data_IF_251085291231
#
_entry.id   IF_251085291231
#
_cell.length_a   1.000
_cell.length_b   1.000
_cell.length_c   1.000
_cell.angle_alpha   90.00
_cell.angle_beta   90.00
_cell.angle_gamma   90.00
#
_symmetry.space_group_name_H-M   'P 1'
#
loop_
_entity.id
_entity.type
_entity.pdbx_description
1 polymer ?
#
# COMPACT_ATOMS: atom_id res chain seq x y z
N UNK A 1 13.18 43.85 0.65
CA UNK A 1 13.27 42.84 -0.40
C UNK A 1 12.79 41.31 -0.28
N UNK A 2 13.62 40.59 0.62
CA UNK A 2 12.85 39.23 0.96
C UNK A 2 12.15 38.68 1.08
N UNK A 3 11.31 40.06 2.59
CA UNK A 3 9.95 39.81 2.92
C UNK A 3 8.75 39.98 1.89
N UNK A 4 8.70 40.63 1.08
CA UNK A 4 7.96 41.04 -0.63
C UNK A 4 8.21 39.92 -1.40
N UNK A 5 8.93 38.94 -1.64
CA UNK A 5 9.30 38.12 -2.65
C UNK A 5 8.76 36.71 -2.27
N UNK A 6 8.90 36.54 -0.59
CA UNK A 6 8.00 35.98 0.09
C UNK A 6 6.43 36.09 0.00
N UNK A 7 6.16 37.46 0.26
CA UNK A 7 4.43 37.70 -0.16
C UNK A 7 4.35 37.24 -1.31
N UNK A 8 4.76 37.17 -2.22
CA UNK A 8 4.64 37.32 -3.82
C UNK A 8 4.59 35.55 -3.86
N UNK A 9 5.29 34.74 -3.38
CA UNK A 9 5.25 33.63 -3.39
C UNK A 9 4.19 33.20 -2.67
N UNK A 10 4.20 33.54 -1.49
CA UNK A 10 2.70 32.92 -0.60
C UNK A 10 1.47 33.06 -1.05
N UNK A 11 1.57 34.19 -2.32
CA UNK A 11 0.25 34.22 -3.01
C UNK A 11 0.15 33.47 -3.93
N UNK A 12 1.28 33.09 -4.97
CA UNK A 12 0.81 32.20 -6.13
C UNK A 12 1.11 30.57 -5.47
N UNK A 13 1.85 30.32 -4.70
CA UNK A 13 1.61 29.13 -3.82
C UNK A 13 0.54 28.75 -2.72
N UNK A 14 -0.36 29.72 -2.85
CA UNK A 14 -1.81 30.03 -1.91
C UNK A 14 -2.87 28.80 -2.97
N UNK A 15 -2.67 28.69 -4.12
CA UNK A 15 -3.47 28.24 -4.97
C UNK A 15 -3.10 26.98 -5.50
N UNK A 16 -3.33 26.11 -5.24
CA UNK A 16 -3.10 24.65 -6.00
C UNK A 16 -3.46 23.65 -7.27
N UNK A 17 -4.61 24.73 -7.21
CA UNK A 17 -5.63 24.41 -8.47
C UNK A 17 -4.63 23.62 -9.83
N UNK A 18 -3.69 24.36 -9.98
CA UNK A 18 -2.74 24.29 -11.28
C UNK A 18 -2.34 22.85 -10.68
N UNK A 19 -1.48 22.94 -9.91
CA UNK A 19 -0.96 21.89 -9.52
C UNK A 19 -1.82 20.57 -9.40
N UNK A 20 -3.01 20.56 -8.94
CA UNK A 20 -4.63 19.23 -9.02
C UNK A 20 -4.57 18.99 -10.38
N UNK A 21 -4.24 20.17 -11.16
CA UNK A 21 -4.54 20.05 -12.65
C UNK A 21 -3.73 19.10 -13.36
N UNK A 22 -2.44 19.49 -13.30
CA UNK A 22 -1.66 18.23 -13.55
C UNK A 22 -1.27 17.27 -13.09
N UNK A 23 -1.09 17.17 -11.68
CA UNK A 23 -1.19 15.58 -11.20
C UNK A 23 -2.40 15.15 -11.99
N UNK A 24 -3.71 15.01 -11.78
CA UNK A 24 -4.67 14.33 -12.51
C UNK A 24 -4.51 14.07 -13.71
N UNK A 25 -3.99 15.17 -14.61
CA UNK A 25 -3.67 14.71 -15.81
C UNK A 25 -2.36 13.80 -15.88
N UNK A 26 -1.58 13.90 -15.66
CA UNK A 26 0.14 13.42 -16.34
C UNK A 26 0.37 12.59 -15.23
N UNK A 27 0.30 13.09 -13.90
CA UNK A 27 0.77 12.12 -12.56
C UNK A 27 0.26 10.71 -12.03
N UNK A 28 -1.29 10.98 -11.24
CA UNK A 28 -1.69 9.92 -10.86
C UNK A 28 -1.84 9.38 -12.30
N UNK A 29 -2.42 7.84 -11.73
CA UNK A 29 -3.13 6.81 -12.64
C UNK A 29 -4.41 7.07 -12.78
N UNK A 30 -4.99 6.35 -13.70
CA UNK A 30 -6.41 6.95 -14.31
C UNK A 30 -7.64 5.82 -13.51
N UNK A 31 -8.39 6.37 -12.51
CA UNK A 31 -9.35 5.70 -11.97
C UNK A 31 -9.59 4.31 -12.49
N UNK A 32 -10.01 4.50 -14.05
CA UNK A 32 -10.41 2.98 -14.88
C UNK A 32 -9.40 2.12 -14.80
N UNK A 33 -7.92 2.28 -15.16
CA UNK A 33 -6.62 1.73 -15.62
C UNK A 33 -6.26 0.90 -14.26
N UNK A 34 -6.79 1.97 -12.98
CA UNK A 34 -6.43 1.29 -11.86
C UNK A 34 -7.41 0.04 -11.49
N UNK A 35 -8.49 0.31 -11.52
CA UNK A 35 -9.85 -0.70 -11.69
C UNK A 35 -9.87 -2.32 -12.13
N UNK A 36 -9.38 -1.51 -13.64
CA UNK A 36 -9.28 -2.94 -14.96
C UNK A 36 -7.91 -3.54 -14.01
N UNK A 37 -7.36 -3.48 -13.48
CA UNK A 37 -5.84 -4.06 -13.36
C UNK A 37 -6.10 -4.63 -11.95
N UNK A 38 -6.34 -4.23 -10.78
CA UNK A 38 -7.05 -4.90 -9.21
C UNK A 38 -7.93 -6.47 -10.07
N UNK A 39 -8.48 -5.89 -11.26
CA UNK A 39 -9.31 -7.53 -11.63
C UNK A 39 -8.66 -8.40 -11.92
N UNK A 40 -7.46 -7.87 -12.74
CA UNK A 40 -6.45 -8.87 -12.96
C UNK A 40 -5.20 -9.49 -12.44
N UNK A 41 -4.95 -8.55 -11.55
CA UNK A 41 -3.71 -8.81 -10.43
C UNK A 41 -4.28 -9.65 -9.66
N UNK A 42 -6.12 -9.64 -9.20
CA UNK A 42 -6.56 -10.51 -7.89
C UNK A 42 -6.46 -11.93 -8.29
N UNK A 43 -7.15 -12.33 -10.28
CA UNK A 43 -6.58 -13.25 -10.69
C UNK A 43 -5.33 -13.96 -10.61
N UNK A 44 -4.43 -13.32 -11.11
CA UNK A 44 -3.05 -13.65 -10.66
C UNK A 44 -2.75 -14.51 -9.43
N UNK A 45 -2.89 -13.63 -8.14
CA UNK A 45 -2.52 -13.68 -7.20
C UNK A 45 -3.36 -14.88 -6.59
N UNK A 46 -4.68 -14.80 -6.98
CA UNK A 46 -5.25 -16.55 -6.45
C UNK A 46 -5.01 -17.63 -7.14
N UNK A 47 -4.89 -17.77 -8.46
CA UNK A 47 -4.11 -18.68 -9.26
C UNK A 47 -2.86 -19.20 -8.50
N UNK A 48 -1.93 -17.89 -8.25
CA UNK A 48 -0.80 -18.59 -7.61
C UNK A 48 -0.78 -19.16 -5.81
N UNK A 49 -1.93 -18.24 -5.55
CA UNK A 49 -2.16 -19.00 -3.80
C UNK A 49 -2.74 -20.38 -3.97
N UNK A 50 -3.69 -20.54 -4.77
CA UNK A 50 -4.26 -22.04 -4.86
C UNK A 50 -2.63 -22.90 -5.42
N UNK A 51 -2.35 -22.53 -6.15
CA UNK A 51 -1.10 -23.87 -6.66
C UNK A 51 -0.25 -23.82 -5.46
N UNK A 52 0.11 -22.74 -5.15
CA UNK A 52 1.39 -23.09 -3.93
C UNK A 52 0.32 -23.82 -2.58
N UNK A 53 -1.13 -23.52 -2.38
CA UNK A 53 -1.47 -24.87 -1.14
C UNK A 53 -1.96 -26.53 -1.92
N UNK A 54 -1.86 -26.52 -3.14
CA UNK A 54 -1.66 -27.57 -3.67
C UNK A 54 -0.67 -28.42 -3.85
N UNK A 55 0.51 -27.50 -4.07
CA UNK A 55 2.02 -28.58 -3.92
C UNK A 55 2.76 -28.33 -2.46
N UNK A 56 2.33 -27.21 -1.44
CA UNK A 56 2.90 -27.78 -0.24
C UNK A 56 2.20 -27.55 0.79
N UNK A 57 1.79 -28.89 1.67
CA UNK A 57 0.88 -28.98 2.76
C UNK A 57 1.17 -28.01 4.19
N UNK A 58 2.41 -27.79 3.83
CA UNK A 58 2.90 -26.58 4.88
C UNK A 58 1.98 -25.13 4.81
N UNK A 59 2.46 -24.73 4.01
CA UNK A 59 2.20 -23.67 3.01
C UNK A 59 0.03 -23.60 3.01
N UNK A 60 -0.49 -24.68 2.71
CA UNK A 60 -1.84 -24.63 2.89
C UNK A 60 -2.09 -24.77 4.59
N UNK A 61 -1.55 -25.02 5.15
CA UNK A 61 -2.30 -25.24 6.74
C UNK A 61 -1.69 -23.87 7.48
N UNK A 62 -0.35 -23.07 6.83
CA UNK A 62 -0.51 -21.95 7.88
C UNK A 62 -0.77 -20.74 6.44
N UNK A 63 -1.14 -20.71 5.81
CA UNK A 63 -2.19 -19.37 4.35
C UNK A 63 -2.80 -19.14 5.59
N UNK A 64 -3.17 -17.90 5.89
CA UNK A 64 -4.48 -17.40 6.41
C UNK A 64 -4.81 -16.25 5.63
N UNK A 65 -4.09 -14.94 4.66
CA UNK A 65 -4.98 -14.36 3.69
C UNK A 65 -3.50 -13.47 3.11
N UNK A 66 -4.19 -12.92 1.81
CA UNK A 66 -3.12 -11.87 1.54
C UNK A 66 -3.65 -10.50 1.40
N UNK A 67 -3.03 -9.39 2.06
CA UNK A 67 -3.30 -8.24 1.82
C UNK A 67 -2.09 -7.25 1.20
N UNK A 68 -2.90 -6.51 0.28
CA UNK A 68 -2.74 -5.32 -0.64
C UNK A 68 -1.94 -4.35 -0.13
N UNK A 69 -0.52 -4.04 -0.25
CA UNK A 69 -0.01 -2.98 0.44
C UNK A 69 0.92 -2.34 -0.64
N UNK A 70 1.60 -1.47 -0.47
CA UNK A 70 2.69 -0.49 -1.01
C UNK A 70 1.59 0.74 -1.70
N UNK A 71 2.35 1.54 -2.95
CA UNK A 71 1.84 2.72 -3.24
C UNK A 71 0.77 2.88 -3.99
N UNK A 72 0.96 1.25 -4.73
CA UNK A 72 -0.46 1.31 -5.80
C UNK A 72 -1.54 1.26 -5.24
N UNK A 73 -2.07 0.60 -4.00
CA UNK A 73 -3.23 0.67 -3.17
C UNK A 73 -3.20 1.73 -2.28
N UNK A 74 -2.11 2.45 -1.73
CA UNK A 74 -2.25 3.51 -1.05
C UNK A 74 -2.73 4.94 -1.75
N UNK A 75 -2.77 4.80 -3.63
CA UNK A 75 -2.81 5.53 -4.47
C UNK A 75 -1.55 7.12 -4.03
N UNK A 76 -0.42 6.73 -3.78
CA UNK A 76 0.79 7.28 -3.94
C UNK A 76 1.75 7.10 -5.39
N UNK A 77 1.47 5.44 -5.73
CA UNK A 77 2.30 5.08 -7.40
C UNK A 77 1.77 6.14 -8.06
N UNK A 78 2.24 6.33 -8.94
CA UNK A 78 2.41 7.77 -10.03
C UNK A 78 2.86 7.10 -10.97
N UNK A 79 2.74 7.72 -12.52
CA UNK A 79 2.85 7.08 -13.87
C UNK A 79 2.39 5.92 -14.09
N UNK A 80 2.95 4.58 -13.47
CA UNK A 80 2.46 3.55 -14.60
C UNK A 80 2.29 2.29 -13.20
N UNK A 81 0.97 1.49 -13.49
CA UNK A 81 0.55 0.33 -12.32
C UNK A 81 1.28 -1.19 -13.28
N UNK A 82 2.66 -0.86 -12.83
CA UNK A 82 3.49 -1.79 -13.60
C UNK A 82 4.33 -3.31 -12.36
N UNK A 83 4.21 -2.64 -10.61
CA UNK A 83 4.59 -3.04 -9.65
C UNK A 83 3.49 -3.58 -8.58
N UNK A 84 3.46 -4.17 -7.90
CA UNK A 84 2.20 -4.23 -6.87
C UNK A 84 2.86 -5.34 -5.40
N UNK A 85 2.49 -4.78 -4.54
CA UNK A 85 3.49 -5.23 -2.85
C UNK A 85 2.05 -5.86 -2.27
N UNK A 86 2.55 -6.99 -2.02
CA UNK A 86 1.44 -8.36 -1.60
C UNK A 86 2.03 -8.76 -0.01
N UNK A 87 1.52 -8.59 0.91
CA UNK A 87 1.77 -9.40 2.16
C UNK A 87 1.37 -10.93 2.03
N UNK A 88 2.07 -11.32 1.97
CA UNK A 88 1.44 -13.08 2.97
C UNK A 88 1.24 -13.53 3.77
N UNK A 89 0.54 -13.64 4.39
CA UNK A 89 -0.20 -13.56 6.19
C UNK A 89 -0.06 -14.64 6.48
N UNK A 90 0.45 -15.98 6.95
CA UNK A 90 0.72 -16.99 7.53
C UNK A 90 0.53 -17.13 8.98
N UNK A 91 -0.38 -18.05 9.45
CA UNK A 91 -0.46 -18.93 11.23
C UNK A 91 0.70 -19.61 11.16
N UNK A 92 1.57 -19.55 12.23
CA UNK A 92 2.33 -20.58 12.59
C UNK A 92 2.05 -21.74 13.38
N UNK A 93 2.41 -22.82 12.90
CA UNK A 93 1.80 -23.78 13.38
C UNK A 93 2.01 -24.65 14.55
N UNK A 94 1.69 -23.28 15.39
CA UNK A 94 2.70 -23.56 16.84
C UNK A 94 1.27 -23.34 17.86
N UNK A 95 1.18 -23.93 18.88
CA UNK A 95 0.64 -24.07 20.08
C UNK A 95 0.69 -22.69 20.58
N UNK A 96 -0.21 -21.63 20.51
CA UNK A 96 -0.45 -20.51 21.26
C UNK A 96 -0.48 -20.02 22.20
N UNK A 97 -0.61 -21.31 23.30
CA UNK A 97 -0.86 -21.01 24.71
C UNK A 97 0.15 -21.30 25.04
N UNK A 98 0.91 -21.43 24.70
CA UNK A 98 2.42 -21.11 25.16
C UNK A 98 3.40 -20.20 24.60
N UNK A 99 2.99 -19.40 23.69
CA UNK A 99 3.26 -17.84 23.64
C UNK A 99 3.06 -16.72 24.57
N UNK A 100 4.29 -16.67 25.09
CA UNK A 100 4.01 -15.34 26.02
C UNK A 100 4.18 -13.78 25.47
N UNK A 101 3.67 -13.38 25.41
CA UNK A 101 3.92 -11.62 24.98
C UNK A 101 3.93 -10.93 26.18
N UNK A 102 4.71 -9.95 26.64
CA UNK A 102 5.35 -8.83 27.40
C UNK A 102 5.02 -7.95 26.71
N UNK A 103 4.41 -7.14 26.78
CA UNK A 103 4.23 -5.87 26.63
C UNK A 103 5.10 -4.50 28.04
N UNK A 104 5.29 -4.12 27.54
CA UNK A 104 6.13 -3.13 28.13
C UNK A 104 5.85 -1.78 27.70
N UNK A 105 5.10 -1.01 28.57
CA UNK A 105 4.76 0.81 28.41
C UNK A 105 5.57 1.57 29.15
N UNK A 106 6.49 1.94 28.48
CA UNK A 106 7.86 3.66 28.90
C UNK A 106 6.79 4.59 28.92
N UNK A 107 6.30 4.90 29.70
CA UNK A 107 5.71 6.39 29.74
C UNK A 107 6.93 7.72 30.49
N UNK A 108 7.74 7.96 29.17
CA UNK A 108 8.28 9.37 29.59
C UNK A 108 7.47 9.98 30.04
N UNK A 109 7.72 10.68 31.24
CA UNK A 109 6.94 12.30 32.22
C UNK A 109 8.39 12.62 31.50
N UNK A 110 7.86 13.53 30.04
CA UNK A 110 8.67 15.43 29.79
C UNK A 110 8.24 15.93 30.87
#
# INVERSE_FOLDING_TARGET
>A
YMQMEDKLLNKYLSNDEVFKAINKRFISLKDNEVERINVYLQQVVETLIERMKLKDSLFNKTYNKIVFCGSFYKGTKVERPNEFDLNIILHLPINYNYVKVRIFIINNKI
#
